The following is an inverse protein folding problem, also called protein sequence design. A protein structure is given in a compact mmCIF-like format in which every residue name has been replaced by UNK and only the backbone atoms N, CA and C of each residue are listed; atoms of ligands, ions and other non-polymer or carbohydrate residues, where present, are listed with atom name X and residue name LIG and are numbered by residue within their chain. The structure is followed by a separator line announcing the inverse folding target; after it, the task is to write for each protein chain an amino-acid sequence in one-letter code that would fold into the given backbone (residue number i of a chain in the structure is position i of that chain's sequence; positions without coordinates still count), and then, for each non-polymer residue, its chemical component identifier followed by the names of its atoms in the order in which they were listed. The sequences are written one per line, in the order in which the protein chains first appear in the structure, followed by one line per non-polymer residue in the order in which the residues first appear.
data_IF_694498135260
#
_entry.id   IF_694498135260
#
_cell.length_a   1.000
_cell.length_b   1.000
_cell.length_c   1.000
_cell.angle_alpha   90.00
_cell.angle_beta   90.00
_cell.angle_gamma   90.00
#
_symmetry.space_group_name_H-M   'P 1'
#
loop_
_entity.id
_entity.type
_entity.pdbx_description
1 polymer ?
#
# COMPACT_ATOMS: atom_id res chain seq x y z
N UNK A 1 14.51 -39.14 10.76
CA UNK A 1 15.40 -38.11 9.61
C UNK A 1 15.51 -37.69 8.29
N UNK A 2 14.18 -37.78 7.74
CA UNK A 2 14.09 -37.36 6.38
C UNK A 2 13.21 -36.19 6.04
N UNK A 3 12.93 -35.38 7.61
CA UNK A 3 12.77 -34.15 6.81
C UNK A 3 13.38 -32.76 6.95
N UNK A 4 14.85 -33.36 7.30
CA UNK A 4 15.67 -32.35 7.29
C UNK A 4 16.08 -31.57 6.06
N UNK A 5 16.17 -32.32 4.84
CA UNK A 5 16.37 -31.96 3.50
C UNK A 5 15.71 -30.62 3.04
N UNK A 6 14.44 -31.16 2.84
CA UNK A 6 13.01 -30.62 2.08
C UNK A 6 13.05 -29.01 3.32
N UNK A 7 12.83 -29.46 4.75
CA UNK A 7 12.82 -28.34 5.67
C UNK A 7 14.10 -27.03 5.01
N UNK A 8 15.47 -27.71 4.67
CA UNK A 8 16.32 -26.73 4.28
C UNK A 8 16.14 -25.85 2.67
N UNK A 9 15.64 -26.28 1.83
CA UNK A 9 15.23 -26.49 0.89
C UNK A 9 13.69 -25.29 1.01
N UNK A 10 12.91 -25.70 1.59
CA UNK A 10 12.24 -24.42 2.08
C UNK A 10 11.84 -23.34 3.00
N UNK A 11 12.95 -23.67 3.83
CA UNK A 11 13.51 -21.96 4.24
C UNK A 11 14.34 -21.25 3.01
N UNK A 12 15.08 -22.40 2.38
CA UNK A 12 16.17 -21.60 1.50
C UNK A 12 14.75 -20.72 0.33
N UNK A 13 13.59 -21.19 0.15
CA UNK A 13 12.66 -20.74 -0.96
C UNK A 13 12.20 -19.73 -0.36
N UNK A 14 11.96 -19.70 0.70
CA UNK A 14 11.24 -18.35 1.68
C UNK A 14 12.29 -17.33 1.71
N UNK A 15 13.64 -17.83 2.03
CA UNK A 15 14.56 -16.68 2.23
C UNK A 15 15.10 -15.76 0.79
N UNK A 16 15.01 -17.15 -0.35
CA UNK A 16 14.79 -16.00 -1.35
C UNK A 16 13.87 -15.35 -1.54
N UNK A 17 12.79 -16.32 -1.50
CA UNK A 17 11.55 -15.36 -1.72
C UNK A 17 11.66 -13.84 -1.03
N UNK A 18 11.63 -13.81 -0.43
CA UNK A 18 11.83 -12.76 1.42
C UNK A 18 13.05 -11.42 0.21
N UNK A 19 14.45 -11.76 -0.51
CA UNK A 19 14.90 -11.28 -0.53
C UNK A 19 14.79 -10.58 -1.75
N UNK A 20 14.58 -10.90 -2.71
CA UNK A 20 13.96 -10.78 -4.23
C UNK A 20 12.50 -10.11 -4.44
N UNK A 21 11.74 -10.98 -3.55
CA UNK A 21 10.24 -10.53 -3.19
C UNK A 21 9.97 -8.58 -2.68
N UNK A 22 10.66 -8.47 -1.58
CA UNK A 22 10.43 -7.06 -1.41
C UNK A 22 11.18 -6.01 -2.08
N UNK A 23 12.25 -6.05 -2.74
CA UNK A 23 12.60 -5.30 -3.59
C UNK A 23 11.91 -5.09 -4.77
N UNK A 24 12.08 -6.21 -5.31
CA UNK A 24 10.80 -6.44 -6.97
C UNK A 24 9.79 -5.55 -6.36
N UNK A 25 8.64 -5.98 -4.87
CA UNK A 25 7.79 -5.37 -5.00
C UNK A 25 7.78 -3.78 -4.52
N UNK A 26 8.72 -2.82 -4.24
CA UNK A 26 8.80 -1.56 -3.79
C UNK A 26 9.90 -0.70 -4.76
N UNK A 27 10.70 -1.74 -5.71
CA UNK A 27 11.05 -0.99 -6.85
C UNK A 27 10.38 0.23 -7.22
N UNK A 28 8.90 -0.25 -7.95
CA UNK A 28 8.15 0.59 -8.94
C UNK A 28 7.96 1.85 -7.55
N UNK A 29 7.30 1.76 -6.15
CA UNK A 29 7.79 2.81 -5.45
C UNK A 29 8.61 3.83 -5.56
N UNK A 30 10.02 3.22 -5.68
CA UNK A 30 11.31 4.09 -5.66
C UNK A 30 11.46 4.72 -7.19
N UNK A 31 11.31 3.86 -8.71
CA UNK A 31 11.14 5.00 -9.69
C UNK A 31 9.63 6.25 -9.75
N UNK A 32 8.58 5.54 -8.91
CA UNK A 32 7.62 6.88 -8.76
C UNK A 32 8.63 8.18 -8.29
N UNK A 33 9.09 7.48 -6.94
CA UNK A 33 9.51 8.63 -5.99
C UNK A 33 10.35 9.31 -6.92
N UNK A 34 11.34 9.02 -7.26
CA UNK A 34 12.82 9.31 -8.10
C UNK A 34 12.71 10.24 -9.21
N UNK A 35 11.13 10.72 -9.23
CA UNK A 35 10.85 11.22 -10.74
C UNK A 35 10.57 13.04 -10.67
N UNK A 36 10.85 13.93 -11.26
CA UNK A 36 10.60 15.27 -11.16
C UNK A 36 9.17 15.84 -10.60
N UNK A 37 7.92 14.89 -10.84
CA UNK A 37 6.85 15.30 -10.23
C UNK A 37 6.69 15.75 -8.88
N UNK A 38 6.51 16.61 -8.38
CA UNK A 38 6.40 17.20 -7.00
C UNK A 38 5.95 16.63 -5.82
N UNK A 39 4.24 15.80 -6.40
CA UNK A 39 3.65 15.29 -5.58
C UNK A 39 4.43 13.89 -5.35
N UNK A 40 5.15 13.05 -6.30
CA UNK A 40 6.13 11.74 -6.35
C UNK A 40 6.94 12.11 -5.66
N UNK A 41 7.91 13.50 -5.78
CA UNK A 41 9.24 13.44 -5.08
C UNK A 41 9.06 13.76 -3.18
N UNK A 42 8.17 14.56 -3.56
CA UNK A 42 8.13 15.34 -1.42
C UNK A 42 7.33 13.72 -1.26
N UNK A 43 7.04 12.83 -1.91
CA UNK A 43 6.83 11.52 -0.82
C UNK A 43 7.24 10.50 -1.49
N UNK A 44 8.58 10.77 -1.44
CA UNK A 44 9.74 9.59 -2.03
C UNK A 44 10.17 8.67 -1.09
N UNK A 45 10.17 9.26 0.53
CA UNK A 45 10.56 8.36 1.62
C UNK A 45 9.58 7.53 2.11
N UNK A 46 8.32 7.90 1.39
CA UNK A 46 6.70 7.00 1.89
C UNK A 46 6.51 6.15 0.97
N UNK A 47 6.46 6.46 -0.12
CA UNK A 47 6.19 5.63 -1.47
C UNK A 47 6.69 4.09 -1.60
N UNK A 48 7.92 3.80 -0.94
CA UNK A 48 8.25 2.35 -1.31
C UNK A 48 7.72 1.40 -0.64
N UNK A 49 7.54 1.84 1.03
CA UNK A 49 6.82 1.42 2.16
C UNK A 49 5.29 1.22 1.73
N UNK A 50 4.53 2.12 1.28
CA UNK A 50 3.54 2.12 0.70
C UNK A 50 3.27 0.86 -0.74
N UNK A 51 4.03 0.69 -1.45
CA UNK A 51 4.11 -0.44 -2.42
C UNK A 51 4.14 -1.64 -2.19
N UNK A 52 5.10 -2.00 -1.25
CA UNK A 52 5.71 -2.56 -0.21
C UNK A 52 4.23 -3.17 0.51
N UNK A 53 3.67 -2.70 1.50
CA UNK A 53 2.35 -3.00 1.99
C UNK A 53 1.45 -3.57 1.00
N UNK A 54 1.23 -2.60 0.11
CA UNK A 54 0.13 -3.14 -0.58
C UNK A 54 -0.15 -4.14 -1.13
N UNK A 55 1.99 -4.23 -2.02
CA UNK A 55 1.70 -5.85 -2.61
C UNK A 55 1.66 -6.78 -1.61
N UNK A 56 1.96 -6.84 -0.03
CA UNK A 56 2.35 -7.81 0.53
C UNK A 56 0.26 -7.86 1.05
N UNK A 57 -0.28 -6.82 0.92
CA UNK A 57 -1.91 -7.15 1.41
C UNK A 57 -2.27 -8.07 -0.12
N UNK A 58 -2.04 -7.77 -1.27
CA UNK A 58 -2.50 -8.10 -2.60
C UNK A 58 -2.06 -9.29 -2.82
N UNK A 59 -0.90 -9.75 -2.65
CA UNK A 59 -0.42 -11.41 -2.21
C UNK A 59 -0.93 -12.27 -1.49
N UNK A 60 -0.60 -11.67 0.13
CA UNK A 60 -1.92 -12.35 1.12
C UNK A 60 -3.27 -12.33 0.74
N UNK A 61 -4.09 -11.87 0.15
CA UNK A 61 -5.66 -11.56 -0.96
C UNK A 61 -5.30 -12.19 -1.66
N UNK A 62 -4.76 -12.59 -2.20
CA UNK A 62 -4.70 -13.92 -3.57
C UNK A 62 -3.79 -15.13 -3.37
N UNK A 63 -3.35 -14.85 -2.16
CA UNK A 63 -3.25 -16.55 -2.00
C UNK A 63 -4.46 -17.11 -0.86
N UNK A 64 -4.86 -16.62 -0.28
CA UNK A 64 -6.21 -16.37 0.28
C UNK A 64 -7.53 -17.31 -0.90
N UNK A 65 -7.70 -16.43 -2.07
CA UNK A 65 -8.90 -16.05 -2.73
C UNK A 65 -8.19 -17.66 -3.55
N UNK A 66 -7.11 -18.20 -3.51
CA UNK A 66 -6.56 -20.03 -4.37
C UNK A 66 -6.75 -20.98 -3.39
N UNK A 67 -7.06 -21.08 -2.06
CA UNK A 67 -7.62 -21.08 -1.28
C UNK A 67 -6.96 -21.70 0.34
N UNK A 68 -5.71 -20.91 0.20
CA UNK A 68 -5.06 -21.16 1.32
C UNK A 68 -5.45 -20.50 2.44
N UNK A 69 -6.99 -20.28 3.33
CA UNK A 69 -7.35 -19.54 3.98
C UNK A 69 -7.60 -20.21 5.28
N UNK A 70 -6.85 -21.42 5.70
CA UNK A 70 -6.60 -21.69 6.77
C UNK A 70 -5.59 -21.44 7.37
N UNK A 71 -4.32 -20.54 6.81
CA UNK A 71 -3.31 -20.69 7.36
C UNK A 71 -3.55 -19.12 8.30
N UNK A 72 -3.00 -19.67 9.56
CA UNK A 72 -2.77 -18.05 10.58
C UNK A 72 -2.11 -17.56 10.17
N UNK A 73 -0.93 -17.88 9.89
CA UNK A 73 0.21 -17.02 8.92
C UNK A 73 -0.36 -15.79 8.05
N UNK A 74 -0.80 -16.13 6.82
CA UNK A 74 -1.62 -15.62 6.08
C UNK A 74 -3.12 -14.38 6.61
N UNK A 75 -3.38 -14.62 7.92
CA UNK A 75 -4.11 -14.09 8.82
C UNK A 75 -3.65 -13.05 9.35
N UNK A 76 -2.31 -13.25 9.94
CA UNK A 76 -1.60 -12.01 11.02
C UNK A 76 -0.82 -11.00 9.90
N UNK A 77 -0.63 -12.17 8.47
CA UNK A 77 -0.24 -10.67 8.02
C UNK A 77 -0.84 -9.97 7.08
N UNK A 78 -2.08 -10.42 6.95
CA UNK A 78 -3.14 -9.88 6.17
C UNK A 78 -3.78 -8.63 7.24
N UNK A 79 -3.43 -9.03 8.89
CA UNK A 79 -4.16 -8.31 9.67
C UNK A 79 -3.28 -6.94 9.58
N UNK A 80 -1.71 -7.15 9.59
CA UNK A 80 -0.92 -6.38 9.49
C UNK A 80 -1.25 -5.21 8.52
N UNK A 81 -1.17 -5.69 7.34
CA UNK A 81 -1.12 -5.16 6.14
C UNK A 81 -2.50 -4.15 6.50
N UNK A 82 -3.58 -4.83 6.60
CA UNK A 82 -4.67 -3.89 7.01
C UNK A 82 -4.49 -2.62 8.17
N UNK A 83 -3.68 -2.80 8.95
CA UNK A 83 -3.48 -1.77 10.06
C UNK A 83 -2.59 -0.90 9.75
N UNK A 84 -1.80 -1.36 9.12
CA UNK A 84 -0.55 -0.12 7.85
C UNK A 84 -1.40 0.62 7.31
N UNK A 85 -2.03 0.05 6.23
CA UNK A 85 -3.23 0.72 5.36
C UNK A 85 -3.90 1.71 6.06
N UNK A 86 -4.69 1.44 7.44
CA UNK A 86 -5.32 2.06 8.05
C UNK A 86 -4.27 3.47 8.80
N UNK A 87 -3.14 2.97 8.96
CA UNK A 87 -2.17 4.13 9.97
C UNK A 87 -2.06 5.41 9.08
N UNK A 88 -1.38 4.36 7.76
CA UNK A 88 -1.30 5.15 6.52
C UNK A 88 -2.48 6.41 6.21
N UNK A 89 -3.57 5.86 6.10
CA UNK A 89 -4.82 6.95 5.75
C UNK A 89 -5.11 7.85 6.75
N UNK A 90 -4.78 7.62 8.06
CA UNK A 90 -4.66 8.70 8.80
C UNK A 90 -3.35 9.57 9.00
N UNK A 91 -2.17 8.79 8.64
CA UNK A 91 -1.12 9.83 8.49
C UNK A 91 -1.31 10.98 7.18
N UNK A 92 -2.02 10.42 6.06
CA UNK A 92 -1.65 11.37 5.24
C UNK A 92 -3.19 12.28 5.52
N UNK A 93 -4.32 12.00 6.44
CA UNK A 93 -5.25 12.68 6.27
C UNK A 93 -4.48 13.96 7.77
N UNK A 94 -4.04 13.94 8.81
CA UNK A 94 -3.11 14.24 9.42
C UNK A 94 -2.34 15.06 8.70
N UNK A 95 -1.72 15.15 7.66
CA UNK A 95 -0.40 16.12 7.18
C UNK A 95 -1.44 16.88 6.26
N UNK A 96 -1.27 18.03 6.61
CA UNK A 96 -1.91 19.33 6.24
C UNK A 96 -0.62 20.08 5.07
N UNK A 97 -0.22 19.33 4.36
CA UNK A 97 0.32 20.11 3.07
C UNK A 97 0.11 20.32 1.59
N UNK A 98 0.23 21.33 0.91
CA UNK A 98 -0.20 22.39 0.20
C UNK A 98 -0.62 21.22 -1.32
N UNK A 99 1.46 20.41 -1.38
CA UNK A 99 1.17 19.35 -2.17
C UNK A 99 0.45 18.29 -2.46
N UNK A 100 0.12 18.17 -1.21
CA UNK A 100 -1.15 16.70 -1.18
C UNK A 100 -2.56 17.75 -1.53
N UNK A 101 -2.89 18.53 -1.60
CA UNK A 101 -4.07 19.27 -1.72
C UNK A 101 -4.62 18.57 -3.70
N UNK A 102 -4.17 18.23 -4.22
CA UNK A 102 -4.67 17.05 -5.57
C UNK A 102 -5.00 15.84 -4.99
N UNK A 103 -4.24 15.00 -4.03
CA UNK A 103 -5.40 14.05 -3.56
C UNK A 103 -6.38 14.20 -2.22
N UNK A 104 -6.44 15.35 -2.06
CA UNK A 104 -7.82 15.53 -0.66
C UNK A 104 -8.82 16.21 -2.09
N UNK A 105 -8.60 17.18 -2.95
CA UNK A 105 -9.85 17.75 -3.74
C UNK A 105 -10.17 16.92 -5.05
N UNK A 106 -11.48 16.85 -5.86
CA UNK A 106 -11.88 16.16 -6.96
C UNK A 106 -11.70 14.72 -6.82
N UNK A 107 -11.82 14.71 -8.56
CA UNK A 107 -12.10 13.00 -8.83
C UNK A 107 -11.01 12.01 -8.19
N UNK A 108 -9.79 12.14 -8.18
CA UNK A 108 -8.48 11.49 -7.56
C UNK A 108 -9.00 11.36 -5.90
N UNK A 109 -9.32 12.73 -4.95
CA UNK A 109 -9.84 12.66 -3.31
C UNK A 109 -10.74 11.80 -3.18
N UNK A 110 -11.52 11.48 -4.19
CA UNK A 110 -12.98 10.61 -4.23
C UNK A 110 -12.41 8.80 -4.21
N UNK A 111 -11.53 9.15 -5.21
CA UNK A 111 -10.61 7.85 -5.21
C UNK A 111 -9.42 7.37 -4.20
N UNK A 112 -8.88 8.35 -3.95
CA UNK A 112 -8.07 8.24 -2.69
C UNK A 112 -8.52 7.44 -1.34
N UNK A 113 -10.18 8.03 -1.52
CA UNK A 113 -10.61 8.05 -0.05
C UNK A 113 -11.24 6.70 -0.13
N UNK A 114 -12.18 6.44 -1.12
CA UNK A 114 -12.68 5.32 -1.55
C UNK A 114 -11.34 3.85 -1.60
N UNK A 115 -10.26 3.65 -2.11
CA UNK A 115 -8.86 3.11 -2.23
C UNK A 115 -8.39 3.12 -0.66
N UNK A 116 -8.24 3.73 -0.03
CA UNK A 116 -7.78 3.89 1.32
C UNK A 116 -9.09 2.91 2.18
N UNK A 117 -10.15 3.44 1.86
CA UNK A 117 -11.10 2.65 2.59
C UNK A 117 -11.20 1.28 2.27
N UNK A 118 -11.37 1.00 1.24
CA UNK A 118 -10.92 -0.22 0.73
C UNK A 118 -9.53 -1.52 1.03
N UNK A 119 -8.34 -0.12 1.05
CA UNK A 119 -7.25 -1.28 1.39
C UNK A 119 -7.05 -1.28 3.09
N UNK A 120 -7.44 -0.55 3.63
CA UNK A 120 -7.49 -0.56 4.97
C UNK A 120 -8.47 -0.97 5.90
N UNK A 121 -9.22 -0.14 6.47
CA UNK A 121 -10.56 -0.57 7.39
C UNK A 121 -11.50 -1.19 6.99
N UNK A 122 -11.85 -1.36 5.39
CA UNK A 122 -12.57 -2.46 5.41
C UNK A 122 -12.53 -3.88 5.42
N UNK A 123 -11.05 -4.32 5.21
CA UNK A 123 -10.45 -5.80 5.71
C UNK A 123 -10.03 -5.63 6.87
N UNK A 124 -9.55 -4.37 7.46
CA UNK A 124 -9.37 -4.99 9.40
C UNK A 124 -10.38 -5.70 9.44
N UNK A 125 -11.55 -4.46 9.32
CA UNK A 125 -12.96 -4.80 10.43
C UNK A 125 -13.93 -6.39 9.85
N UNK A 126 -13.35 -6.87 8.83
CA UNK A 126 -13.47 -7.81 7.91
C UNK A 126 -12.63 -9.02 8.64
N UNK A 127 -11.48 -8.83 8.77
CA UNK A 127 -10.47 -9.65 9.07
C UNK A 127 -10.83 -10.05 10.45
N UNK A 128 -10.93 -8.56 11.97
CA UNK A 128 -11.45 -8.90 12.87
C UNK A 128 -12.75 -9.60 13.24
N UNK A 129 -14.08 -9.21 12.69
CA UNK A 129 -15.33 -10.03 12.42
C UNK A 129 -15.05 -11.69 11.82
N UNK A 130 -14.04 -11.68 11.01
CA UNK A 130 -13.67 -13.54 10.95
C UNK A 130 -12.99 -14.14 12.10
N UNK A 131 -12.52 -13.41 12.76
CA UNK A 131 -11.91 -14.45 14.21
C UNK A 131 -13.34 -14.64 15.29
N UNK A 132 -13.95 -13.37 15.10
CA UNK A 132 -15.54 -13.52 15.57
C UNK A 132 -16.65 -14.63 15.13
N UNK A 133 -16.64 -14.59 13.75
CA UNK A 133 -17.63 -15.17 13.70
C UNK A 133 -17.53 -16.77 13.11
N UNK A 134 -16.74 -17.55 13.70
CA UNK A 134 -17.22 -19.04 13.42
C UNK A 134 -17.43 -19.79 12.10
N UNK A 135 -18.22 -19.94 12.07
CA UNK A 135 -19.46 -20.63 10.99
C UNK A 135 -18.94 -19.88 9.63
N UNK A 136 -19.08 -18.40 9.66
CA UNK A 136 -19.21 -17.23 8.54
C UNK A 136 -17.27 -16.58 8.04
N UNK A 137 -16.78 -17.41 9.33
CA UNK A 137 -14.79 -16.96 9.39
C UNK A 137 -14.63 -16.83 7.62
N UNK A 138 -14.87 -18.16 6.94
CA UNK A 138 -14.37 -18.17 5.74
C UNK A 138 -14.86 -17.21 4.43
N UNK A 139 -15.81 -16.78 4.75
CA UNK A 139 -16.86 -15.73 3.98
C UNK A 139 -15.93 -14.55 4.08
N UNK A 140 -16.11 -14.33 5.21
CA UNK A 140 -15.36 -12.53 5.88
C UNK A 140 -14.14 -13.02 5.06
N UNK A 141 -13.21 -13.82 5.34
CA UNK A 141 -11.77 -13.60 4.93
C UNK A 141 -11.79 -13.86 3.24
N UNK A 142 -12.52 -14.37 2.91
CA UNK A 142 -12.88 -13.68 1.21
C UNK A 142 -13.53 -12.80 0.90
N UNK A 143 -13.93 -11.80 1.48
CA UNK A 143 -14.53 -11.06 1.37
C UNK A 143 -13.21 -9.79 1.45
N UNK A 144 -12.65 -9.85 2.55
CA UNK A 144 -11.15 -9.18 3.13
C UNK A 144 -10.20 -9.05 2.27
N UNK A 145 -10.02 -10.66 1.32
CA UNK A 145 -8.65 -10.70 0.51
C UNK A 145 -9.34 -9.85 -1.02
N UNK A 146 -10.53 -9.78 -0.97
CA UNK A 146 -11.32 -9.17 -2.72
C UNK A 146 -10.78 -7.74 -2.49
N UNK A 147 -11.38 -7.18 -1.06
CA UNK A 147 -11.49 -5.67 -1.06
C UNK A 147 -9.57 -5.50 -0.46
N UNK A 148 -8.76 -6.22 -0.03
CA UNK A 148 -7.47 -5.88 -0.08
C UNK A 148 -6.58 -5.81 -1.32
N UNK A 149 -6.98 -6.85 -1.94
CA UNK A 149 -6.62 -6.61 -3.28
C UNK A 149 -7.17 -5.13 -4.89
N UNK A 150 -8.64 -5.33 -4.40
CA UNK A 150 -9.10 -4.04 -5.08
C UNK A 150 -8.34 -2.88 -4.56
N UNK A 151 -8.58 -2.86 -2.94
CA UNK A 151 -7.73 -1.27 -2.32
C UNK A 151 -6.43 -1.30 -3.05
N UNK A 152 -5.56 -2.30 -2.73
CA UNK A 152 -3.95 -2.18 -3.28
C UNK A 152 -3.94 -1.79 -4.64
N UNK A 153 -5.33 -2.10 -5.88
CA UNK A 153 -5.23 -1.84 -6.97
C UNK A 153 -5.84 -0.27 -7.20
N UNK A 154 -6.75 0.10 -6.55
CA UNK A 154 -7.23 1.43 -6.28
C UNK A 154 -6.07 2.49 -5.76
N UNK A 155 -5.15 2.23 -4.64
CA UNK A 155 -4.33 3.16 -4.46
C UNK A 155 -3.31 3.80 -5.24
N UNK A 156 -2.64 2.33 -5.79
CA UNK A 156 -2.08 2.38 -6.66
C UNK A 156 -2.36 3.21 -7.87
N UNK A 157 -3.82 3.46 -8.83
CA UNK A 157 -4.01 4.06 -9.69
C UNK A 157 -4.19 5.90 -9.13
N UNK A 158 -4.88 5.95 -8.05
CA UNK A 158 -4.67 7.10 -7.41
C UNK A 158 -3.43 7.67 -7.36
N UNK A 159 -2.62 7.08 -7.14
CA UNK A 159 -0.82 7.57 -7.02
C UNK A 159 -0.64 8.38 -8.34
N UNK A 160 -1.48 7.53 -9.39
CA UNK A 160 -0.83 7.83 -10.82
C UNK A 160 -1.80 8.93 -11.30
N UNK A 161 -2.22 8.74 -10.52
CA UNK A 161 -3.65 9.79 -11.49
C UNK A 161 -3.39 11.16 -10.38
N UNK A 162 -3.10 11.19 -9.25
CA UNK A 162 -2.51 12.47 -7.93
C UNK A 162 -1.58 13.11 -9.20
N UNK A 163 -0.26 12.13 -9.40
CA UNK A 163 1.09 12.38 -10.05
C UNK A 163 0.76 13.42 -11.54
N UNK A 164 -0.32 12.74 -12.16
CA UNK A 164 -0.95 13.45 -13.51
C UNK A 164 -0.99 15.02 -13.44
N UNK A 165 -2.06 15.26 -11.94
CA UNK A 165 -2.53 16.54 -11.65
C UNK A 165 -2.02 17.31 -11.45
N UNK A 166 -0.98 16.93 -10.12
CA UNK A 166 0.43 17.52 -10.20
C UNK A 166 1.30 18.16 -10.89
N UNK A 167 1.64 17.47 -11.92
CA UNK A 167 2.05 17.89 -13.12
C UNK A 167 1.89 18.66 -13.57
N UNK A 168 0.72 18.84 -14.21
CA UNK A 168 -0.29 20.36 -14.81
C UNK A 168 -0.49 21.44 -14.35
N UNK A 169 0.03 21.47 -12.60
CA UNK A 169 -0.25 22.59 -11.38
C UNK A 169 1.34 23.27 -11.87
N UNK A 170 0.72 24.53 -12.68
CA UNK A 170 2.37 25.27 -12.71
C UNK A 170 2.82 26.18 -11.78
N UNK A 171 2.07 26.09 -10.09
CA UNK A 171 2.74 26.72 -9.43
C UNK A 171 4.02 26.32 -8.81
N UNK A 172 4.29 24.88 -8.67
CA UNK A 172 5.35 24.08 -8.09
C UNK A 172 6.68 24.60 -8.71
N UNK A 173 6.89 25.08 -9.95
CA UNK A 173 8.44 25.51 -10.56
C UNK A 173 8.60 26.79 -10.06
N UNK A 174 7.57 27.41 -9.70
CA UNK A 174 7.79 29.30 -9.15
C UNK A 174 8.23 28.78 -7.44
N UNK A 175 8.01 27.75 -6.54
CA UNK A 175 8.32 27.74 -5.12
C UNK A 175 9.49 27.52 -5.21
N UNK A 176 9.86 26.85 -6.44
CA UNK A 176 11.38 26.31 -5.91
C UNK A 176 12.63 27.58 -6.81
N UNK A 177 12.05 28.45 -7.16
CA UNK A 177 12.55 29.71 -7.38
C UNK A 177 12.50 30.79 -6.54
N UNK A 178 11.89 30.63 -5.56
CA UNK A 178 11.74 31.41 -4.53
C UNK A 178 12.59 31.41 -3.13
N UNK A 179 12.37 29.23 -3.37
CA UNK A 179 13.66 29.24 -2.20
C UNK A 179 14.89 29.13 -1.92
N UNK A 180 15.10 29.04 -3.54
CA UNK A 180 16.78 29.49 -4.14
C UNK A 180 17.46 30.57 -4.08
N UNK A 181 16.44 32.05 -3.81
CA UNK A 181 16.84 32.89 -3.64
C UNK A 181 16.79 33.90 -2.21
N UNK A 182 16.22 32.76 -1.03
CA UNK A 182 15.94 32.93 0.15
C UNK A 182 17.45 32.62 0.69
N UNK A 183 18.00 31.68 0.04
CA UNK A 183 18.96 30.69 0.75
C UNK A 183 20.27 31.47 0.32
N UNK A 184 20.31 32.69 -0.38
CA UNK A 184 21.48 33.04 -1.32
C UNK A 184 21.48 34.79 0.40
N UNK A 185 20.78 35.19 0.76
CA UNK A 185 20.68 36.59 1.41
C UNK A 185 21.43 36.00 2.80
#
# INVERSE_FOLDING_TARGET
GESLPIRIIENAGEAASLLFGLPFSNYTGVLIGASAIPAWNENAGELPVHFGMSGLAASVGLLELMGHRRSRALQMLGLGAAVFECWEGWHLESRNNSALEPLKRGASGALTRTGGILSGPLPLALRVASLMSGRHATKMRKLAAMSAVAGSLLTRIAWIRAGHVSAQDWREPLRNRDSLTDGQR
#
